data_IF_258186988198
#
_entry.id   IF_258186988198
#
_cell.length_a   1.000
_cell.length_b   1.000
_cell.length_c   1.000
_cell.angle_alpha   90.00
_cell.angle_beta   90.00
_cell.angle_gamma   90.00
#
_symmetry.space_group_name_H-M   'P 1'
#
loop_
_entity.id
_entity.type
_entity.pdbx_description
1 polymer ?
#
# COMPACT_ATOMS: atom_id res chain seq x y z
N UNK A 1 13.95 12.46 -10.17
CA UNK A 1 15.09 12.68 -9.14
C UNK A 1 14.97 11.35 -8.05
N UNK A 2 15.84 11.21 -7.98
CA UNK A 2 16.07 9.85 -6.82
C UNK A 2 15.99 9.94 -5.84
N UNK A 3 14.92 8.73 -5.50
CA UNK A 3 14.28 8.79 -4.08
C UNK A 3 14.83 7.25 -3.32
N UNK A 4 15.04 7.64 -1.60
CA UNK A 4 15.25 6.36 -1.11
C UNK A 4 14.27 5.05 -1.72
N UNK A 5 12.89 5.03 -2.12
CA UNK A 5 12.13 4.39 -2.34
C UNK A 5 12.97 3.65 -3.32
N UNK A 6 13.70 4.12 -4.53
CA UNK A 6 14.13 3.71 -5.39
C UNK A 6 15.49 2.72 -5.58
N UNK A 7 15.88 2.75 -3.98
CA UNK A 7 16.91 1.98 -3.33
C UNK A 7 15.93 0.65 -3.54
N UNK A 8 15.07 0.33 -2.47
CA UNK A 8 14.58 -0.68 -2.54
C UNK A 8 13.45 -1.84 -3.46
N UNK A 9 13.21 -0.93 -4.71
CA UNK A 9 12.13 -1.33 -5.51
C UNK A 9 12.59 -2.42 -6.49
N UNK A 10 14.10 -2.69 -6.76
CA UNK A 10 14.50 -3.60 -6.90
C UNK A 10 14.51 -4.80 -6.52
N UNK A 11 14.44 -5.05 -4.93
CA UNK A 11 14.14 -5.70 -4.35
C UNK A 11 12.84 -6.52 -4.81
N UNK A 12 11.89 -6.45 -5.13
CA UNK A 12 10.98 -7.13 -5.94
C UNK A 12 11.48 -8.05 -6.91
N UNK A 13 12.46 -8.19 -7.26
CA UNK A 13 12.89 -9.41 -8.26
C UNK A 13 13.74 -9.96 -7.56
N UNK A 14 13.37 -10.17 -6.21
CA UNK A 14 14.04 -11.45 -5.78
C UNK A 14 13.60 -12.59 -5.47
N UNK A 15 14.19 -13.82 -5.57
CA UNK A 15 13.49 -14.79 -5.56
C UNK A 15 12.76 -15.16 -4.42
N UNK A 16 12.97 -14.87 -3.49
CA UNK A 16 12.89 -14.85 -2.47
C UNK A 16 11.42 -14.42 -1.39
N UNK A 17 10.19 -14.94 -1.23
CA UNK A 17 9.36 -14.30 -1.44
C UNK A 17 9.05 -13.32 0.10
N UNK A 18 10.08 -13.73 1.32
CA UNK A 18 10.26 -13.29 2.47
C UNK A 18 11.10 -11.72 1.90
N UNK A 19 11.80 -12.09 1.40
CA UNK A 19 12.36 -10.87 1.22
C UNK A 19 11.90 -10.02 0.07
N UNK A 20 10.46 -10.05 -0.74
CA UNK A 20 9.82 -9.04 -1.27
C UNK A 20 8.79 -8.83 -0.34
N UNK A 21 8.53 -9.41 1.35
CA UNK A 21 7.48 -9.33 1.48
C UNK A 21 8.39 -7.57 2.50
N UNK A 22 9.54 -8.13 2.95
CA UNK A 22 9.99 -7.33 3.45
C UNK A 22 10.23 -5.34 2.59
N UNK A 23 10.44 -6.01 1.69
CA UNK A 23 10.63 -4.95 0.54
C UNK A 23 9.28 -4.00 0.33
N UNK A 24 7.79 -4.58 0.54
CA UNK A 24 6.83 -3.98 0.23
C UNK A 24 6.34 -3.43 1.88
N UNK A 25 6.80 -3.95 2.70
CA UNK A 25 6.68 -3.23 4.23
C UNK A 25 7.60 -2.34 4.04
N UNK A 26 8.64 -1.90 4.03
CA UNK A 26 9.99 -0.75 3.61
C UNK A 26 9.15 0.17 3.26
N UNK A 27 8.57 -0.11 1.83
CA UNK A 27 8.11 0.73 0.87
C UNK A 27 6.95 1.36 1.37
N UNK A 28 5.98 0.60 2.26
CA UNK A 28 5.14 1.45 2.96
C UNK A 28 5.28 1.84 3.80
N UNK A 29 6.61 1.80 4.80
CA UNK A 29 7.08 2.53 5.79
C UNK A 29 7.59 4.15 5.30
N UNK A 30 8.37 3.99 3.59
CA UNK A 30 8.68 5.22 3.01
C UNK A 30 7.46 6.19 2.84
N UNK A 31 6.42 5.77 2.42
CA UNK A 31 5.20 6.61 1.87
C UNK A 31 5.48 7.01 0.97
N UNK A 32 6.04 6.72 -0.28
CA UNK A 32 6.22 7.64 -1.33
C UNK A 32 6.06 7.04 -2.76
N UNK A 33 5.06 8.37 -3.26
CA UNK A 33 4.57 7.83 -4.84
C UNK A 33 4.85 7.44 -5.52
N UNK A 34 6.28 7.04 -5.61
CA UNK A 34 7.21 6.06 -6.60
C UNK A 34 7.10 4.97 -6.11
N UNK A 35 6.59 4.38 -5.66
CA UNK A 35 6.37 3.04 -5.15
C UNK A 35 5.29 2.50 -5.41
N UNK A 36 4.47 3.52 -5.55
CA UNK A 36 2.50 2.99 -6.24
C UNK A 36 2.80 2.19 -6.96
N UNK A 37 3.26 2.08 -8.93
CA UNK A 37 3.38 1.16 -9.63
C UNK A 37 3.63 -0.06 -9.18
N UNK A 38 5.03 -0.21 -8.77
CA UNK A 38 5.77 -1.40 -8.19
C UNK A 38 4.69 -2.30 -7.28
N UNK A 39 4.26 -1.69 -6.37
CA UNK A 39 3.64 -2.41 -5.50
C UNK A 39 2.15 -2.31 -6.09
N UNK A 40 1.65 -2.21 -6.69
CA UNK A 40 0.20 -2.70 -7.79
C UNK A 40 0.76 -3.90 -8.60
N UNK A 41 1.77 -3.51 -9.11
CA UNK A 41 2.26 -4.62 -10.35
C UNK A 41 2.36 -5.93 -9.46
N UNK A 42 3.09 -5.84 -8.19
CA UNK A 42 2.78 -7.36 -7.06
C UNK A 42 1.69 -7.63 -6.77
N UNK A 43 0.36 -6.41 -6.40
CA UNK A 43 -0.50 -6.93 -5.41
C UNK A 43 -1.27 -7.37 -6.97
N UNK A 44 -1.06 -7.30 -8.21
CA UNK A 44 -1.80 -7.71 -9.82
C UNK A 44 -1.40 -9.13 -9.59
N UNK A 45 -0.17 -9.23 -9.67
CA UNK A 45 0.27 -10.53 -10.43
C UNK A 45 -0.39 -11.93 -9.43
N UNK A 46 -1.54 -12.34 -9.81
CA UNK A 46 -2.07 -13.80 -9.32
C UNK A 46 -0.84 -14.75 -8.94
N UNK A 47 0.18 -15.10 -9.24
CA UNK A 47 1.01 -16.20 -9.32
C UNK A 47 2.36 -15.67 -8.17
N UNK A 48 1.91 -13.93 -7.46
CA UNK A 48 2.29 -13.71 -6.50
C UNK A 48 2.04 -14.05 -5.33
N UNK A 49 3.08 -14.85 -3.97
CA UNK A 49 2.91 -15.37 -2.90
C UNK A 49 1.91 -13.96 -1.64
N UNK A 50 0.60 -14.85 -1.46
CA UNK A 50 -0.09 -14.23 -1.12
C UNK A 50 0.37 -13.09 0.61
N UNK A 51 0.77 -13.34 1.08
CA UNK A 51 1.79 -12.47 2.17
C UNK A 51 1.97 -11.39 1.40
N UNK A 52 2.99 -11.47 0.70
CA UNK A 52 3.88 -10.26 -0.31
C UNK A 52 2.60 -9.56 -0.92
N UNK A 53 1.66 -10.01 -1.31
CA UNK A 53 0.44 -9.28 -1.74
C UNK A 53 -0.31 -8.60 -1.12
N UNK A 54 -0.89 -9.49 0.11
CA UNK A 54 -0.97 -8.34 1.37
C UNK A 54 -0.37 -7.64 1.67
N UNK A 55 0.90 -7.43 1.85
CA UNK A 55 1.97 -6.15 2.66
C UNK A 55 2.02 -5.19 1.26
N UNK A 56 1.58 -5.52 -0.21
CA UNK A 56 1.40 -4.59 -0.72
C UNK A 56 0.25 -3.81 -0.64
N UNK A 57 -0.86 -4.35 -0.07
CA UNK A 57 -1.91 -3.83 -0.12
C UNK A 57 -1.87 -2.59 1.21
N UNK A 58 -1.54 -3.34 2.24
CA UNK A 58 -1.36 -2.72 3.16
C UNK A 58 -0.29 -1.21 2.71
N UNK A 59 1.06 -1.38 2.16
CA UNK A 59 1.72 -0.39 1.48
C UNK A 59 0.99 0.71 1.02
N UNK A 60 0.41 0.41 0.07
CA UNK A 60 -0.42 1.23 -0.98
C UNK A 60 -1.56 1.93 0.19
N UNK A 61 -2.39 1.13 1.01
CA UNK A 61 -3.48 2.04 1.67
C UNK A 61 -2.58 2.86 2.78
N UNK A 62 -0.97 2.92 3.01
CA UNK A 62 0.19 3.60 3.47
C UNK A 62 -0.15 5.06 3.08
N UNK A 63 0.58 5.07 1.85
CA UNK A 63 0.60 6.09 0.76
C UNK A 63 -0.37 6.82 0.46
N UNK A 64 -1.86 6.17 0.33
CA UNK A 64 -3.09 6.57 0.43
C UNK A 64 -3.49 8.05 -0.71
N UNK A 65 -3.65 7.54 -1.88
CA UNK A 65 -4.19 8.48 -3.18
C UNK A 65 -5.83 7.66 -3.39
N UNK A 66 -6.79 8.65 -3.97
CA UNK A 66 -7.30 8.58 -4.59
C UNK A 66 -7.56 7.54 -5.97
N UNK A 67 -6.59 7.57 -6.56
CA UNK A 67 -6.45 6.72 -7.37
C UNK A 67 -5.94 5.14 -6.73
N UNK A 68 -5.09 4.71 -5.64
CA UNK A 68 -4.74 4.02 -4.83
C UNK A 68 -6.31 3.24 -5.08
N UNK A 69 -7.14 3.90 -3.99
CA UNK A 69 -8.27 3.66 -3.05
C UNK A 69 -8.97 2.74 -4.27
N UNK A 70 -8.86 3.53 -5.56
CA UNK A 70 -9.76 2.33 -6.68
C UNK A 70 -9.63 1.11 -7.13
N UNK A 71 -8.03 1.19 -7.40
CA UNK A 71 -7.43 0.10 -7.31
C UNK A 71 -8.04 -0.95 -6.49
N UNK A 72 -7.56 -1.09 -4.94
CA UNK A 72 -7.99 -1.19 -3.91
C UNK A 72 -9.47 -2.16 -3.99
N UNK A 73 -10.16 -1.14 -4.34
CA UNK A 73 -11.43 -1.25 -4.25
C UNK A 73 -11.61 -2.61 -5.42
N UNK A 74 -11.26 -2.30 -6.04
CA UNK A 74 -11.44 -4.03 -7.38
C UNK A 74 -11.28 -5.07 -6.76
N UNK A 75 -10.45 -5.60 -5.81
CA UNK A 75 -10.23 -6.86 -4.45
C UNK A 75 -11.49 -6.94 -3.70
N UNK A 76 -12.24 -5.98 -3.48
CA UNK A 76 -13.53 -6.33 -2.90
C UNK A 76 -14.23 -7.60 -2.71
N UNK A 77 -14.36 -7.35 -4.59
CA UNK A 77 -15.35 -8.49 -5.17
C UNK A 77 -14.86 -9.96 -4.60
N UNK A 78 -16.37 -11.07 -4.30
CA UNK A 78 -16.61 -11.85 -3.82
C UNK A 78 -15.90 -13.18 -4.58
N UNK A 79 -15.10 -13.38 -5.53
CA UNK A 79 -14.51 -13.96 -6.46
C UNK A 79 -13.02 -13.74 -5.94
N UNK A 80 -12.52 -12.73 -5.46
CA UNK A 80 -11.15 -12.98 -5.35
C UNK A 80 -10.92 -13.53 -3.75
N UNK A 81 -9.92 -14.34 -3.28
CA UNK A 81 -9.66 -15.00 -2.28
C UNK A 81 -10.02 -13.95 -0.53
N UNK A 82 -10.27 -14.89 -0.06
CA UNK A 82 -10.61 -13.72 1.06
C UNK A 82 -9.62 -13.31 1.88
N UNK A 83 -8.36 -13.74 1.71
CA UNK A 83 -6.98 -13.08 2.68
C UNK A 83 -7.05 -11.99 2.15
N UNK A 84 -7.02 -12.01 0.22
CA UNK A 84 -6.44 -11.26 -0.03
C UNK A 84 -7.42 -9.86 -0.04
N UNK A 85 -8.52 -10.16 -0.26
CA UNK A 85 -9.92 -9.46 -0.14
C UNK A 85 -10.30 -8.63 1.52
N UNK A 86 -9.56 -9.23 2.19
CA UNK A 86 -9.43 -8.51 3.87
C UNK A 86 -8.59 -7.58 3.64
N UNK A 87 -7.54 -8.02 3.12
CA UNK A 87 -6.02 -7.24 3.16
C UNK A 87 -6.51 -5.87 2.64
N UNK A 88 -7.18 -5.57 1.58
CA UNK A 88 -7.81 -4.41 0.33
C UNK A 88 -8.72 -3.63 1.61
N UNK A 89 -9.77 -4.05 2.70
CA UNK A 89 -10.33 -4.05 3.54
C UNK A 89 -9.75 -3.04 4.08
N UNK A 90 -8.71 -3.81 5.07
CA UNK A 90 -7.83 -3.02 5.95
C UNK A 90 -6.63 -1.74 5.47
N UNK A 91 -6.84 -2.07 3.91
CA UNK A 91 -5.32 -1.13 3.54
C UNK A 91 -6.31 0.36 2.91
N UNK A 92 -7.70 0.07 2.84
CA UNK A 92 -8.60 0.98 2.47
C UNK A 92 -8.89 1.69 4.39
N UNK A 93 -9.56 0.91 5.26
CA UNK A 93 -9.70 1.63 6.24
C UNK A 93 -8.46 2.21 6.85
N UNK A 94 -7.25 2.09 6.47
CA UNK A 94 -6.28 2.27 7.56
C UNK A 94 -6.12 3.99 6.36
N UNK A 95 -6.25 3.71 5.20
CA UNK A 95 -5.91 4.86 4.10
C UNK A 95 -7.07 6.17 4.46
N UNK A 96 -8.69 5.93 4.44
CA UNK A 96 -9.65 6.45 5.39
C UNK A 96 -8.75 7.64 6.62
N UNK A 97 -8.27 6.40 7.58
CA UNK A 97 -7.84 7.00 8.43
C UNK A 97 -6.65 7.98 8.14
N UNK A 98 -5.75 7.54 7.80
CA UNK A 98 -4.58 9.08 7.99
C UNK A 98 -4.98 10.12 7.23
N UNK A 99 -6.06 9.68 6.09
CA UNK A 99 -7.07 11.16 5.58
C UNK A 99 -7.46 11.59 6.29
N UNK A 100 -8.59 11.24 7.63
CA UNK A 100 -9.21 11.86 8.56
C UNK A 100 -8.37 12.41 9.35
N UNK A 101 -6.98 11.64 9.63
CA UNK A 101 -5.97 12.05 11.41
C UNK A 101 -5.04 13.36 10.27
N UNK A 102 -4.72 13.47 9.03
CA UNK A 102 -4.22 14.66 8.55
C UNK A 102 -5.03 15.58 8.73
N UNK A 103 -6.36 15.85 8.10
CA UNK A 103 -7.53 16.91 7.90
C UNK A 103 -7.96 17.02 9.28
N UNK A 104 -7.50 15.72 10.51
CA UNK A 104 -8.19 16.76 12.19
C UNK A 104 -6.62 17.53 12.61
N UNK A 105 -5.62 16.77 12.16
CA UNK A 105 -4.16 18.08 12.68
C UNK A 105 -4.52 19.41 11.84
N UNK A 106 -4.61 19.32 10.97
CA UNK A 106 -4.68 20.30 10.07
C UNK A 106 -5.94 21.25 10.90
N UNK A 107 -7.16 21.06 11.36
CA UNK A 107 -8.28 21.55 11.54
C UNK A 107 -7.46 22.10 13.15
N UNK A 108 -7.24 21.26 13.92
CA UNK A 108 -7.19 21.75 15.43
C UNK A 108 -5.32 22.87 15.11
N UNK A 109 -5.18 22.53 14.13
CA UNK A 109 -4.11 23.97 13.71
C UNK A 109 -4.07 25.20 13.74
N UNK A 110 -5.10 24.95 12.64
CA UNK A 110 -5.90 26.54 12.47
C UNK A 110 -6.74 27.19 13.71
N UNK A 111 -7.53 25.90 14.45
CA UNK A 111 -8.34 26.44 15.90
C UNK A 111 -7.67 27.27 16.51
N UNK A 112 -5.56 26.84 16.70
CA UNK A 112 -5.06 27.74 18.13
C UNK A 112 -4.14 28.77 17.21
N UNK A 113 -4.39 28.60 16.00
CA UNK A 113 -3.68 30.40 15.18
C UNK A 113 -4.80 31.59 15.82
#
# INVERSE_FOLDING_TARGET
MFEIADIYIPGFKCTNALFRHEIAYVLGQIQSDVSTDPLLDRLRDSEENDMVRHECAEALGSIASDSINGELEKYLDVSIPPVLRESCVVALDFAEYNQNEDQFQYADALSQA
#
